data_IF_795134966404
#
_entry.id   IF_795134966404
#
_cell.length_a   1.000
_cell.length_b   1.000
_cell.length_c   1.000
_cell.angle_alpha   90.00
_cell.angle_beta   90.00
_cell.angle_gamma   90.00
#
_symmetry.space_group_name_H-M   'P 1'
#
loop_
_entity.id
_entity.type
_entity.pdbx_description
1 polymer ?
#
# COMPACT_ATOMS: atom_id res chain seq x y z
N UNK A 1 -3.75 89.53 -41.20
CA UNK A 1 -4.65 89.06 -42.63
C UNK A 1 -4.26 87.72 -42.73
N UNK A 2 -5.58 87.27 -42.86
CA UNK A 2 -5.79 85.43 -43.53
C UNK A 2 -5.47 85.44 -44.94
N UNK A 3 -4.94 84.08 -45.18
CA UNK A 3 -6.28 83.44 -45.83
C UNK A 3 -6.04 81.80 -45.26
N UNK A 4 -7.32 81.40 -45.04
CA UNK A 4 -8.10 80.79 -46.39
C UNK A 4 -7.70 79.67 -47.23
N UNK A 5 -7.90 78.37 -46.98
CA UNK A 5 -8.48 77.06 -47.70
C UNK A 5 -8.70 76.02 -46.97
N UNK A 6 -9.34 74.99 -46.45
CA UNK A 6 -10.36 74.37 -47.09
C UNK A 6 -10.32 72.79 -46.87
N UNK A 7 -10.91 72.30 -46.45
CA UNK A 7 -11.52 71.28 -46.79
C UNK A 7 -12.55 70.65 -45.53
N UNK A 8 -13.76 70.19 -46.00
CA UNK A 8 -14.41 69.55 -45.11
C UNK A 8 -14.55 68.04 -45.26
N UNK A 9 -14.84 66.89 -44.03
CA UNK A 9 -15.22 65.58 -43.74
C UNK A 9 -16.44 65.64 -43.04
N UNK A 10 -17.93 65.28 -43.02
CA UNK A 10 -19.13 65.08 -41.97
C UNK A 10 -18.49 63.96 -41.48
N UNK A 11 -19.34 63.58 -40.30
CA UNK A 11 -19.14 62.33 -39.74
C UNK A 11 -19.59 62.48 -38.20
N UNK A 12 -20.72 61.85 -37.61
CA UNK A 12 -20.93 61.90 -36.46
C UNK A 12 -20.34 61.23 -35.61
N UNK A 13 -19.76 61.33 -34.77
CA UNK A 13 -19.14 60.65 -33.34
C UNK A 13 -20.46 60.95 -32.00
N UNK A 14 -21.53 60.06 -32.72
CA UNK A 14 -22.03 59.77 -31.75
C UNK A 14 -21.99 59.47 -30.17
N UNK A 15 -23.16 59.62 -29.25
CA UNK A 15 -23.09 58.77 -27.39
C UNK A 15 -22.23 57.73 -27.44
N UNK A 16 -21.42 58.18 -26.71
CA UNK A 16 -20.65 56.47 -25.75
C UNK A 16 -21.62 56.25 -24.46
N UNK A 17 -22.48 55.44 -25.23
CA UNK A 17 -23.15 54.78 -24.08
C UNK A 17 -22.57 53.96 -22.92
N UNK A 18 -23.00 54.36 -22.05
CA UNK A 18 -22.67 53.66 -20.85
C UNK A 18 -23.00 52.11 -20.61
N UNK A 19 -22.00 51.58 -21.23
CA UNK A 19 -22.41 49.78 -21.20
C UNK A 19 -22.13 49.42 -19.86
N UNK A 20 -23.58 49.36 -18.82
CA UNK A 20 -23.69 48.83 -17.99
C UNK A 20 -23.92 47.17 -18.14
N UNK A 21 -23.16 46.47 -17.37
CA UNK A 21 -22.92 44.88 -16.97
C UNK A 21 -24.28 44.65 -16.93
N UNK A 22 -24.61 43.81 -18.35
CA UNK A 22 -25.93 42.75 -18.30
C UNK A 22 -25.53 41.90 -17.58
N UNK A 23 -25.80 41.62 -16.08
CA UNK A 23 -26.01 40.12 -15.21
C UNK A 23 -26.61 39.80 -16.09
N UNK A 24 -25.39 38.86 -16.31
CA UNK A 24 -25.75 37.27 -17.12
C UNK A 24 -27.12 36.57 -16.44
N UNK A 25 -28.49 35.90 -16.97
CA UNK A 25 -29.33 35.29 -16.25
C UNK A 25 -28.59 33.92 -16.66
N UNK A 26 -28.64 33.68 -14.92
CA UNK A 26 -28.35 32.55 -14.38
C UNK A 26 -28.75 31.42 -14.12
N UNK A 27 -30.04 31.63 -14.76
CA UNK A 27 -31.48 30.36 -14.18
C UNK A 27 -32.33 30.56 -13.30
N UNK A 28 -32.77 29.57 -13.13
CA UNK A 28 -33.51 29.44 -11.42
C UNK A 28 -32.60 29.25 -10.00
N UNK A 29 -33.26 29.56 -9.15
CA UNK A 29 -32.15 29.14 -7.59
C UNK A 29 -32.01 27.77 -7.81
N UNK A 30 -30.98 27.18 -7.26
CA UNK A 30 -30.46 25.57 -6.61
C UNK A 30 -31.45 25.40 -5.72
N UNK A 31 -32.51 24.23 -6.09
CA UNK A 31 -33.33 23.89 -4.95
C UNK A 31 -32.02 23.18 -3.81
N UNK A 32 -32.15 23.57 -2.83
CA UNK A 32 -32.03 23.67 -1.20
C UNK A 32 -31.43 22.14 -0.98
N UNK A 33 -30.40 21.84 -0.24
CA UNK A 33 -30.53 20.78 0.32
C UNK A 33 -31.49 20.63 2.24
N UNK A 34 -31.79 19.46 1.92
CA UNK A 34 -32.77 19.44 3.51
C UNK A 34 -31.76 18.90 4.90
N UNK A 35 -31.98 20.27 5.74
CA UNK A 35 -31.13 20.15 6.93
C UNK A 35 -31.15 19.21 7.47
N UNK A 36 -32.01 18.42 7.62
CA UNK A 36 -32.38 17.32 8.43
C UNK A 36 -31.77 16.13 7.73
N UNK A 37 -31.65 16.17 6.63
CA UNK A 37 -31.08 14.65 5.99
C UNK A 37 -29.35 15.05 5.99
N UNK A 38 -29.07 15.82 6.44
CA UNK A 38 -27.59 16.11 6.66
C UNK A 38 -26.76 15.31 7.28
N UNK A 39 -25.69 14.46 7.50
CA UNK A 39 -25.03 13.49 8.24
C UNK A 39 -23.81 13.81 7.93
N UNK A 40 -23.15 13.25 8.81
CA UNK A 40 -21.52 13.24 9.11
C UNK A 40 -21.05 12.33 9.88
N UNK A 41 -20.36 10.99 9.52
CA UNK A 41 -19.76 10.12 9.82
C UNK A 41 -18.41 9.85 9.54
N UNK A 42 -17.44 9.86 10.61
CA UNK A 42 -16.63 10.03 11.11
C UNK A 42 -15.97 8.15 10.64
N UNK A 43 -14.59 8.70 9.86
CA UNK A 43 -13.98 7.34 8.99
C UNK A 43 -12.25 7.66 9.27
N UNK A 44 -11.41 6.74 9.29
CA UNK A 44 -9.75 6.72 9.31
C UNK A 44 -9.11 7.81 8.33
N UNK A 45 -8.97 8.52 9.29
CA UNK A 45 -8.39 9.93 8.15
C UNK A 45 -9.60 10.78 7.28
N UNK A 46 -10.49 10.53 7.31
CA UNK A 46 -11.80 10.86 6.30
C UNK A 46 -13.07 10.99 7.02
N UNK A 47 -14.22 11.88 6.29
CA UNK A 47 -15.20 12.06 7.25
C UNK A 47 -16.31 11.89 5.80
N UNK A 48 -17.60 11.03 5.88
CA UNK A 48 -18.56 10.67 5.52
C UNK A 48 -19.66 11.77 5.13
N UNK A 49 -19.46 12.61 4.62
CA UNK A 49 -20.98 13.19 4.34
C UNK A 49 -21.92 12.84 3.46
N UNK A 50 -23.23 12.88 3.76
CA UNK A 50 -24.52 12.57 3.20
C UNK A 50 -25.52 13.55 3.18
N UNK A 51 -26.13 13.85 2.36
CA UNK A 51 -27.68 14.38 2.23
C UNK A 51 -28.56 13.23 1.59
N UNK A 52 -29.70 13.79 1.89
CA UNK A 52 -30.97 13.30 0.77
C UNK A 52 -30.98 14.43 -0.33
N UNK A 53 -31.29 13.18 -1.74
CA UNK A 53 -31.30 14.49 -2.91
C UNK A 53 -32.32 14.90 -3.08
N UNK A 54 -33.00 15.78 -3.40
CA UNK A 54 -33.87 16.62 -3.23
C UNK A 54 -34.94 15.96 -4.65
N UNK A 55 -36.09 15.88 -4.54
CA UNK A 55 -37.25 15.17 -5.59
C UNK A 55 -37.19 16.07 -6.61
N UNK A 56 -37.02 17.55 -6.94
CA UNK A 56 -37.05 18.33 -8.10
C UNK A 56 -35.85 18.84 -8.09
N UNK A 57 -34.60 18.51 -8.01
CA UNK A 57 -32.89 18.92 -7.83
C UNK A 57 -32.88 19.58 -9.25
N UNK A 58 -32.04 20.53 -9.45
CA UNK A 58 -31.87 21.00 -10.18
C UNK A 58 -30.42 22.18 -10.46
N UNK A 59 -30.05 21.41 -9.45
CA UNK A 59 -28.21 21.94 -9.59
C UNK A 59 -27.79 20.75 -10.16
N UNK A 60 -26.11 21.15 -11.16
CA UNK A 60 -25.02 20.11 -11.58
C UNK A 60 -24.62 19.58 -11.03
N UNK A 61 -24.37 19.95 -9.54
CA UNK A 61 -23.48 19.82 -8.24
C UNK A 61 -23.28 20.37 -7.18
N UNK A 62 -22.83 19.88 -6.08
CA UNK A 62 -23.07 20.17 -4.94
C UNK A 62 -20.89 20.38 -4.24
N UNK A 63 -20.87 21.97 -4.11
CA UNK A 63 -19.74 22.29 -3.47
C UNK A 63 -19.53 21.85 -2.46
N UNK A 64 -18.87 21.02 -1.80
CA UNK A 64 -18.62 21.34 -0.51
C UNK A 64 -17.00 21.74 -0.12
N UNK A 65 -16.87 23.00 0.90
CA UNK A 65 -15.93 23.35 0.79
C UNK A 65 -15.53 23.35 2.77
N UNK A 66 -14.16 23.46 3.03
CA UNK A 66 -13.64 23.57 4.23
C UNK A 66 -12.24 24.14 4.05
N UNK A 67 -11.96 24.70 5.31
CA UNK A 67 -10.71 25.14 5.78
C UNK A 67 -9.99 23.76 6.28
N UNK A 68 -8.76 23.29 5.17
CA UNK A 68 -8.09 21.75 5.75
C UNK A 68 -7.03 22.61 6.71
N UNK A 69 -7.41 22.25 8.24
CA UNK A 69 -6.40 22.95 9.17
C UNK A 69 -5.21 22.51 9.45
N UNK A 70 -4.58 21.07 8.61
CA UNK A 70 -3.24 21.04 8.09
C UNK A 70 -2.21 21.91 7.30
N UNK A 71 -3.27 22.80 6.04
CA UNK A 71 -2.75 23.75 5.54
C UNK A 71 -3.21 25.17 5.57
N UNK A 72 -4.23 25.34 6.30
CA UNK A 72 -4.52 26.47 6.76
C UNK A 72 -4.87 27.03 5.05
N UNK A 73 -5.68 26.34 3.89
CA UNK A 73 -5.94 26.80 2.65
C UNK A 73 -7.51 26.00 2.93
N UNK A 74 -8.72 27.03 2.13
CA UNK A 74 -9.65 26.02 1.52
C UNK A 74 -9.31 25.36 0.86
N UNK A 75 -10.10 23.88 0.90
CA UNK A 75 -10.50 23.04 -0.23
C UNK A 75 -11.71 23.04 -0.51
N UNK A 76 -11.91 22.36 -1.84
CA UNK A 76 -13.14 22.19 -2.39
C UNK A 76 -13.00 20.81 -2.76
N UNK A 77 -14.41 20.08 -2.95
CA UNK A 77 -14.93 18.74 -3.47
C UNK A 77 -15.90 19.09 -4.02
N UNK A 78 -16.76 18.37 -4.87
CA UNK A 78 -17.81 18.21 -5.92
C UNK A 78 -18.31 16.83 -5.73
N UNK A 79 -19.54 17.05 -5.41
CA UNK A 79 -20.09 15.76 -5.63
C UNK A 79 -21.40 16.03 -6.72
N UNK A 80 -21.63 15.09 -7.60
CA UNK A 80 -22.35 15.67 -8.66
C UNK A 80 -24.31 15.30 -8.23
N UNK A 81 -24.74 15.78 -8.71
CA UNK A 81 -25.63 15.70 -9.15
C UNK A 81 -26.89 14.45 -8.56
N UNK A 82 -26.27 13.13 -8.82
CA UNK A 82 -26.54 11.58 -8.31
C UNK A 82 -26.48 11.75 -7.47
N UNK A 83 -25.25 12.25 -6.78
CA UNK A 83 -24.49 11.77 -5.28
C UNK A 83 -25.47 12.08 -3.95
N UNK A 84 -25.84 11.01 -3.19
CA UNK A 84 -26.21 11.40 -1.99
C UNK A 84 -25.27 11.54 -0.62
N UNK A 85 -23.51 11.08 -1.11
CA UNK A 85 -23.01 11.74 -0.19
C UNK A 85 -21.38 11.47 -0.71
N UNK A 86 -20.64 12.57 -0.18
CA UNK A 86 -19.30 12.75 -0.56
C UNK A 86 -18.07 12.24 0.57
N UNK A 87 -17.08 11.96 0.40
CA UNK A 87 -16.11 11.20 1.70
C UNK A 87 -15.07 12.79 1.13
N UNK A 88 -14.48 12.92 2.18
CA UNK A 88 -13.93 13.72 2.37
C UNK A 88 -12.62 13.64 3.38
N UNK A 89 -11.53 13.12 2.39
CA UNK A 89 -10.50 12.34 3.24
C UNK A 89 -9.18 13.28 2.92
N UNK A 90 -7.63 12.58 3.64
CA UNK A 90 -6.71 13.35 4.21
C UNK A 90 -6.71 14.51 5.44
N UNK A 91 -7.76 13.79 6.08
CA UNK A 91 -7.67 14.13 7.20
C UNK A 91 -7.06 13.22 8.31
N UNK A 92 -7.18 13.83 10.05
CA UNK A 92 -6.46 13.93 10.91
C UNK A 92 -7.09 13.63 11.61
N UNK A 93 -7.15 13.36 13.27
CA UNK A 93 -7.86 13.26 14.14
C UNK A 93 -7.49 14.80 14.78
N UNK A 94 -6.16 14.80 15.03
CA UNK A 94 -5.58 15.94 16.06
C UNK A 94 -6.32 17.37 15.12
N UNK A 95 -6.74 17.52 14.12
CA UNK A 95 -7.58 19.00 13.49
C UNK A 95 -8.56 19.18 14.29
N UNK A 96 -9.43 17.86 15.05
CA UNK A 96 -10.89 18.26 15.56
C UNK A 96 -11.43 18.73 14.78
N UNK A 97 -12.59 19.28 15.19
CA UNK A 97 -13.69 19.24 14.52
C UNK A 97 -13.61 20.60 13.06
N UNK A 98 -13.72 20.23 12.17
CA UNK A 98 -14.17 20.83 10.90
C UNK A 98 -15.41 21.21 10.11
N UNK A 99 -15.54 22.51 10.02
CA UNK A 99 -16.53 23.12 9.37
C UNK A 99 -16.82 22.59 7.84
N UNK A 100 -17.81 21.71 7.37
CA UNK A 100 -17.93 21.72 5.77
C UNK A 100 -19.34 22.68 5.95
N UNK A 101 -19.09 23.15 4.65
CA UNK A 101 -19.78 24.19 3.54
C UNK A 101 -20.38 23.41 2.43
N UNK A 102 -21.79 22.83 2.17
CA UNK A 102 -22.19 22.63 1.45
C UNK A 102 -23.44 23.25 0.47
N UNK A 103 -23.00 23.41 -0.56
CA UNK A 103 -23.58 24.24 -1.68
C UNK A 103 -24.03 23.75 -3.04
N UNK A 104 -25.18 23.88 -3.06
CA UNK A 104 -25.80 23.50 -4.72
C UNK A 104 -25.42 24.74 -5.53
N UNK A 105 -24.63 23.79 -6.77
CA UNK A 105 -24.75 24.92 -7.79
C UNK A 105 -25.39 24.60 -9.12
N UNK A 106 -26.24 25.49 -9.89
CA UNK A 106 -26.17 24.85 -11.03
C UNK A 106 -25.52 25.29 -12.03
N UNK A 107 -25.60 24.30 -13.98
CA UNK A 107 -24.95 24.61 -15.11
C UNK A 107 -24.07 25.69 -15.15
N UNK A 108 -25.14 26.78 -14.65
CA UNK A 108 -24.90 28.02 -15.45
C UNK A 108 -24.18 28.48 -14.23
N UNK A 109 -23.63 27.97 -13.03
CA UNK A 109 -23.12 28.51 -12.05
C UNK A 109 -23.89 29.33 -10.86
N UNK A 110 -25.34 29.34 -10.79
CA UNK A 110 -26.10 29.78 -9.93
C UNK A 110 -25.69 29.25 -8.39
N UNK A 111 -25.21 30.28 -7.56
CA UNK A 111 -25.44 29.65 -6.25
C UNK A 111 -26.42 29.36 -5.80
N UNK A 112 -27.10 28.24 -4.52
CA UNK A 112 -28.18 28.35 -3.63
C UNK A 112 -27.33 28.40 -2.66
N UNK A 113 -28.64 28.18 -1.63
CA UNK A 113 -28.21 27.92 0.13
C UNK A 113 -27.31 26.98 0.67
N UNK A 114 -26.64 27.95 1.29
CA UNK A 114 -25.39 27.01 2.04
C UNK A 114 -25.87 26.26 2.89
N UNK A 115 -25.70 25.06 3.16
CA UNK A 115 -25.89 24.14 4.59
C UNK A 115 -24.26 24.06 5.15
N UNK A 116 -24.33 24.15 6.64
CA UNK A 116 -23.51 23.56 7.06
C UNK A 116 -23.23 22.46 8.00
N UNK A 117 -22.86 21.30 8.07
CA UNK A 117 -22.42 20.36 9.11
C UNK A 117 -20.57 20.44 9.59
N UNK A 118 -20.74 20.01 10.98
CA UNK A 118 -18.95 20.24 11.90
C UNK A 118 -19.14 18.58 11.96
N UNK A 119 -17.69 18.19 11.90
CA UNK A 119 -17.93 16.69 12.01
C UNK A 119 -16.02 16.59 12.30
N UNK A 120 -15.41 15.38 12.74
CA UNK A 120 -14.07 15.28 12.89
C UNK A 120 -13.95 13.46 12.01
N UNK A 121 -12.68 13.77 12.05
CA UNK A 121 -12.03 12.05 11.30
C UNK A 121 -11.55 11.51 12.19
N UNK A 122 -12.22 10.19 12.43
CA UNK A 122 -10.92 9.14 13.18
C UNK A 122 -9.51 9.26 13.14
N UNK A 123 -8.63 8.73 14.08
CA UNK A 123 -7.37 8.74 13.82
C UNK A 123 -6.74 7.93 12.52
N UNK A 124 -5.64 8.60 12.09
CA UNK A 124 -5.13 7.45 11.06
C UNK A 124 -4.09 6.33 11.05
N UNK A 125 -3.98 5.30 11.37
CA UNK A 125 -3.21 4.41 11.97
C UNK A 125 -1.89 4.64 11.51
N UNK A 126 -0.67 4.56 12.80
CA UNK A 126 0.75 4.21 12.76
C UNK A 126 1.34 3.49 11.28
N UNK A 127 2.07 4.04 10.43
CA UNK A 127 2.74 3.16 9.31
C UNK A 127 3.77 3.17 9.84
N UNK A 128 3.76 1.59 9.54
CA UNK A 128 5.15 0.91 9.70
C UNK A 128 5.60 0.72 8.47
N UNK A 129 7.49 0.92 8.08
CA UNK A 129 8.14 0.34 7.16
C UNK A 129 9.10 0.06 7.73
N UNK A 130 10.12 -0.43 6.80
CA UNK A 130 11.40 -1.31 6.95
C UNK A 130 12.48 -0.16 6.84
N UNK A 131 13.61 -0.26 7.13
CA UNK A 131 14.54 0.78 7.54
C UNK A 131 15.56 -0.12 6.35
N UNK A 132 15.74 0.05 5.17
CA UNK A 132 16.24 -0.76 4.46
C UNK A 132 17.99 -1.01 4.34
N UNK A 133 18.40 -0.01 4.72
CA UNK A 133 19.97 0.26 5.14
C UNK A 133 20.33 -0.41 6.73
N UNK A 134 18.95 -0.57 7.53
CA UNK A 134 19.57 -1.37 9.02
C UNK A 134 20.24 -3.23 8.30
N UNK A 135 19.92 -3.38 7.12
CA UNK A 135 20.38 -4.62 6.77
C UNK A 135 21.01 -5.78 7.65
N UNK A 136 20.80 -6.40 8.84
CA UNK A 136 21.50 -7.01 9.38
C UNK A 136 21.83 -8.79 9.19
N UNK A 137 22.32 -9.47 8.57
CA UNK A 137 22.68 -11.43 9.09
C UNK A 137 22.67 -11.44 10.22
N UNK A 138 21.17 -11.95 9.90
CA UNK A 138 21.00 -13.49 11.52
C UNK A 138 22.29 -14.40 11.21
N UNK A 139 23.28 -14.55 12.42
CA UNK A 139 23.59 -15.85 12.77
C UNK A 139 22.62 -17.37 12.99
N UNK A 140 22.60 -17.84 11.76
CA UNK A 140 22.01 -19.26 12.04
C UNK A 140 22.78 -20.41 12.42
N UNK A 141 22.68 -21.69 12.81
CA UNK A 141 23.51 -22.99 13.18
C UNK A 141 22.64 -23.67 12.28
N UNK A 142 23.41 -24.78 12.31
CA UNK A 142 22.72 -26.07 11.33
C UNK A 142 21.33 -27.01 12.63
N UNK A 143 21.33 -26.71 13.55
CA UNK A 143 20.41 -27.21 14.68
C UNK A 143 19.23 -26.16 14.77
N UNK A 144 19.44 -25.04 13.59
CA UNK A 144 18.54 -24.03 14.19
C UNK A 144 17.48 -24.26 12.53
N UNK A 145 17.82 -25.43 11.80
CA UNK A 145 17.46 -25.53 10.64
C UNK A 145 16.41 -26.72 10.47
N UNK A 146 15.57 -27.02 9.52
CA UNK A 146 14.77 -28.28 9.54
C UNK A 146 14.65 -28.37 8.14
N UNK A 147 14.65 -29.60 7.43
CA UNK A 147 14.04 -29.70 6.17
C UNK A 147 12.93 -31.04 6.25
N UNK A 148 11.78 -31.25 5.04
CA UNK A 148 11.03 -32.02 5.13
C UNK A 148 11.25 -33.65 4.76
N UNK A 149 12.06 -33.16 3.79
CA UNK A 149 12.42 -34.87 3.13
C UNK A 149 13.90 -34.60 2.76
N UNK A 150 14.93 -34.56 2.91
CA UNK A 150 16.32 -34.54 3.01
C UNK A 150 16.98 -35.62 2.35
N UNK A 151 17.65 -35.70 1.91
CA UNK A 151 18.26 -36.67 1.29
C UNK A 151 19.16 -37.95 2.25
N UNK A 152 18.48 -38.76 2.53
CA UNK A 152 19.62 -39.70 3.12
C UNK A 152 20.62 -40.68 2.85
N UNK A 153 20.90 -40.15 1.27
CA UNK A 153 22.19 -41.24 1.03
C UNK A 153 22.98 -39.96 0.76
N UNK A 154 24.34 -40.58 0.50
CA UNK A 154 25.79 -39.80 -0.03
C UNK A 154 26.12 -38.38 0.95
N UNK A 155 25.17 -38.17 2.18
CA UNK A 155 25.54 -36.69 2.66
C UNK A 155 24.93 -35.79 2.12
N UNK A 156 24.25 -35.81 1.01
CA UNK A 156 23.50 -34.38 -0.02
C UNK A 156 21.74 -34.30 0.84
N UNK A 157 21.82 -34.92 1.83
CA UNK A 157 21.11 -33.85 3.24
C UNK A 157 20.76 -33.43 3.80
N UNK A 158 22.25 -33.12 3.93
CA UNK A 158 22.63 -32.05 4.99
C UNK A 158 22.40 -30.59 4.93
N UNK A 159 21.75 -30.13 6.70
CA UNK A 159 21.33 -29.50 6.48
C UNK A 159 21.82 -28.16 6.84
N UNK A 160 23.40 -28.37 6.82
CA UNK A 160 24.64 -27.69 7.46
C UNK A 160 24.95 -26.80 6.69
N UNK A 161 24.84 -27.63 4.99
CA UNK A 161 25.66 -26.85 3.76
C UNK A 161 24.49 -25.80 3.29
N UNK A 162 23.36 -25.77 4.09
CA UNK A 162 22.50 -24.06 3.80
C UNK A 162 22.97 -23.11 4.71
N UNK A 163 23.86 -23.18 5.51
CA UNK A 163 24.56 -21.69 6.55
C UNK A 163 26.40 -22.13 7.00
N UNK A 164 26.38 -22.74 6.11
CA UNK A 164 27.84 -22.96 5.88
C UNK A 164 28.90 -21.76 5.09
N UNK A 165 27.64 -20.89 4.76
CA UNK A 165 28.94 -20.05 4.04
C UNK A 165 29.80 -20.46 2.62
N UNK A 166 29.28 -21.66 2.28
CA UNK A 166 30.34 -22.60 1.23
C UNK A 166 29.17 -22.67 -0.17
N UNK A 167 29.21 -21.80 -1.02
CA UNK A 167 28.31 -21.95 -2.06
C UNK A 167 28.70 -23.57 -3.00
N UNK A 168 29.35 -23.95 -2.44
CA UNK A 168 30.38 -25.76 -2.90
C UNK A 168 29.25 -26.65 -2.75
N UNK A 169 28.77 -26.83 -1.39
CA UNK A 169 27.67 -27.58 -0.42
C UNK A 169 26.75 -26.98 -0.86
N UNK A 170 25.88 -28.33 -0.71
CA UNK A 170 24.37 -28.05 -0.63
C UNK A 170 23.57 -29.07 0.06
N UNK A 171 22.18 -28.87 0.10
CA UNK A 171 21.02 -29.76 1.18
C UNK A 171 20.56 -29.92 -0.68
N UNK A 172 20.24 -31.70 -0.70
CA UNK A 172 19.47 -31.61 -1.67
C UNK A 172 17.92 -32.43 -0.94
N UNK A 173 16.83 -32.08 -1.27
CA UNK A 173 15.78 -32.95 -1.29
C UNK A 173 15.95 -34.07 -1.42
N UNK A 174 15.16 -35.72 -1.04
CA UNK A 174 15.26 -37.05 -1.53
C UNK A 174 15.07 -36.98 -2.93
N UNK A 175 15.74 -37.81 -3.62
CA UNK A 175 15.58 -38.27 -4.86
C UNK A 175 15.34 -39.71 -5.14
N UNK A 176 16.13 -40.05 -3.95
CA UNK A 176 16.08 -41.41 -3.32
C UNK A 176 14.93 -42.19 -3.00
N UNK A 177 13.95 -41.34 -2.78
CA UNK A 177 12.87 -41.93 -2.00
C UNK A 177 11.99 -39.96 -2.05
N UNK A 178 11.42 -39.56 -3.53
CA UNK A 178 10.92 -38.58 -3.31
C UNK A 178 9.87 -38.72 -3.24
N UNK A 179 8.99 -37.18 -2.10
CA UNK A 179 7.64 -37.12 -2.29
C UNK A 179 6.79 -35.89 -2.84
N UNK A 180 5.66 -35.77 -3.22
CA UNK A 180 4.98 -34.72 -4.18
C UNK A 180 5.00 -33.27 -2.88
N UNK A 181 5.30 -32.54 -3.56
CA UNK A 181 5.44 -31.16 -3.39
C UNK A 181 3.94 -30.67 -2.40
N UNK A 182 3.98 -29.91 -1.46
CA UNK A 182 4.97 -28.73 -1.61
C UNK A 182 6.17 -29.68 -0.37
N UNK A 183 7.67 -28.72 -0.42
CA UNK A 183 8.84 -29.23 0.44
C UNK A 183 9.21 -28.00 1.24
N UNK A 184 9.38 -28.11 2.35
CA UNK A 184 9.60 -27.06 3.27
C UNK A 184 11.45 -27.05 3.43
N UNK A 185 11.94 -25.78 3.97
CA UNK A 185 12.78 -25.09 5.08
C UNK A 185 12.27 -24.73 5.91
N UNK A 186 12.38 -25.27 7.14
CA UNK A 186 12.31 -24.35 8.10
C UNK A 186 13.50 -23.89 9.15
N UNK A 187 13.46 -22.39 9.27
CA UNK A 187 14.73 -21.69 10.22
C UNK A 187 14.02 -20.77 11.29
N UNK A 188 14.94 -21.24 12.54
CA UNK A 188 14.72 -20.62 13.54
C UNK A 188 15.44 -19.19 13.58
N UNK A 189 14.82 -18.30 13.55
CA UNK A 189 15.89 -16.70 13.84
C UNK A 189 16.22 -17.32 15.57
N UNK A 190 17.48 -16.30 15.85
CA UNK A 190 18.37 -16.04 17.14
C UNK A 190 17.32 -15.37 18.11
N UNK A 191 16.79 -15.12 17.50
CA UNK A 191 15.54 -13.59 18.48
C UNK A 191 14.23 -13.68 17.34
N UNK A 192 12.82 -13.52 18.06
CA UNK A 192 11.85 -12.64 17.50
C UNK A 192 12.26 -11.44 16.46
N UNK A 193 11.84 -11.38 15.30
CA UNK A 193 11.81 -10.01 14.56
C UNK A 193 10.48 -9.71 14.30
N UNK A 194 10.29 -8.56 13.88
CA UNK A 194 9.56 -7.60 13.22
C UNK A 194 9.49 -7.26 12.38
N UNK A 195 10.73 -7.44 11.60
CA UNK A 195 10.78 -7.49 9.87
C UNK A 195 11.67 -8.41 9.80
N UNK A 196 11.84 -8.95 8.42
CA UNK A 196 13.25 -9.79 7.78
C UNK A 196 13.02 -9.78 5.97
N UNK A 197 14.36 -10.24 5.94
CA UNK A 197 14.72 -10.39 4.45
C UNK A 197 15.28 -12.10 4.10
N UNK A 198 15.56 -12.15 3.22
CA UNK A 198 16.47 -13.47 3.09
C UNK A 198 17.80 -13.10 1.44
N UNK A 199 18.66 -13.81 1.85
CA UNK A 199 19.33 -14.77 0.83
C UNK A 199 19.22 -15.61 0.54
N UNK A 200 19.18 -16.16 -1.34
CA UNK A 200 18.47 -17.82 -1.52
C UNK A 200 20.22 -17.79 -2.28
N UNK A 201 20.50 -18.61 -2.33
CA UNK A 201 21.62 -18.97 -3.62
C UNK A 201 21.54 -20.67 -4.04
N UNK A 202 21.12 -21.04 -5.54
CA UNK A 202 20.64 -22.08 -5.82
C UNK A 202 22.38 -23.05 -6.31
N UNK A 203 22.38 -24.16 -5.83
CA UNK A 203 23.65 -25.00 -6.32
C UNK A 203 24.26 -24.55 -7.51
N UNK A 204 25.63 -24.73 -7.37
CA UNK A 204 26.33 -24.52 -8.88
C UNK A 204 26.93 -25.20 -9.31
N UNK A 205 26.05 -26.22 -10.33
CA UNK A 205 26.27 -27.21 -11.18
C UNK A 205 25.51 -27.52 -12.56
N UNK A 206 26.06 -28.23 -13.17
CA UNK A 206 25.87 -28.50 -14.77
C UNK A 206 24.26 -28.42 -14.74
N UNK A 207 23.99 -29.57 -14.16
CA UNK A 207 22.39 -29.93 -13.97
C UNK A 207 21.56 -29.22 -12.91
N UNK A 208 20.97 -27.95 -13.38
CA UNK A 208 20.65 -27.16 -12.53
C UNK A 208 18.98 -27.06 -12.84
N UNK A 209 17.90 -28.27 -13.58
CA UNK A 209 16.73 -28.03 -13.31
C UNK A 209 16.05 -28.39 -11.84
N UNK A 210 16.63 -28.69 -11.01
CA UNK A 210 15.74 -29.06 -9.61
C UNK A 210 15.94 -28.01 -8.76
N UNK A 211 16.03 -26.59 -9.32
CA UNK A 211 15.98 -25.17 -8.34
C UNK A 211 14.78 -24.67 -7.74
N UNK A 212 13.68 -24.04 -6.66
CA UNK A 212 13.02 -23.86 -6.73
C UNK A 212 12.19 -22.74 -8.17
N UNK A 213 11.18 -22.80 -8.28
CA UNK A 213 10.71 -22.04 -8.87
C UNK A 213 9.78 -21.39 -8.46
N UNK A 214 8.83 -21.72 -7.55
CA UNK A 214 7.60 -21.23 -7.19
C UNK A 214 7.89 -21.52 -5.32
N UNK A 215 7.34 -20.60 -4.65
CA UNK A 215 8.04 -20.91 -3.45
C UNK A 215 6.87 -19.85 -2.90
N UNK A 216 6.31 -19.91 -1.26
CA UNK A 216 5.76 -18.99 -0.59
C UNK A 216 6.91 -18.71 0.73
N UNK A 217 6.91 -17.75 1.22
CA UNK A 217 7.76 -17.32 2.28
C UNK A 217 6.10 -17.36 3.79
N UNK A 218 6.86 -18.17 4.88
CA UNK A 218 5.55 -18.28 5.98
C UNK A 218 6.37 -17.72 7.13
N UNK A 219 5.89 -17.11 8.15
CA UNK A 219 6.29 -17.14 9.50
C UNK A 219 5.21 -17.74 10.49
N UNK A 220 5.99 -18.25 11.73
CA UNK A 220 5.27 -18.36 12.64
C UNK A 220 6.16 -18.29 13.83
N UNK A 221 5.39 -17.92 15.05
CA UNK A 221 5.66 -17.66 16.80
C UNK A 221 6.90 -19.05 16.90
N UNK A 222 6.29 -20.33 16.32
CA UNK A 222 6.85 -21.90 17.10
C UNK A 222 6.61 -22.78 15.95
N UNK A 223 7.05 -23.98 16.22
CA UNK A 223 7.68 -25.04 15.28
C UNK A 223 8.22 -25.83 16.20
N UNK A 224 7.45 -27.33 15.86
CA UNK A 224 7.80 -28.45 16.65
C UNK A 224 8.81 -29.28 16.32
N UNK A 225 9.42 -28.76 15.15
CA UNK A 225 10.95 -29.37 14.58
C UNK A 225 10.95 -30.73 13.88
N UNK A 226 9.05 -31.00 13.39
CA UNK A 226 9.07 -32.35 13.15
C UNK A 226 7.68 -32.10 11.70
N UNK A 227 6.38 -31.46 12.18
CA UNK A 227 5.78 -30.90 11.93
C UNK A 227 5.44 -30.45 10.02
N UNK A 228 6.00 -30.71 8.83
CA UNK A 228 5.42 -29.26 8.20
C UNK A 228 4.25 -29.45 7.56
N UNK A 229 3.36 -28.60 8.39
CA UNK A 229 2.17 -28.04 8.00
C UNK A 229 2.43 -26.14 8.41
N UNK A 230 2.19 -25.21 7.96
CA UNK A 230 2.08 -23.84 8.14
C UNK A 230 1.07 -23.62 8.90
N UNK A 231 -0.45 -24.38 8.69
CA UNK A 231 -1.83 -24.22 9.54
C UNK A 231 -1.44 -24.84 10.95
N UNK A 232 -0.89 -25.33 11.33
CA UNK A 232 -0.78 -25.99 12.54
C UNK A 232 0.16 -25.11 13.44
N UNK A 233 0.71 -24.33 13.23
CA UNK A 233 1.64 -23.29 14.28
C UNK A 233 1.20 -21.62 13.39
N UNK A 234 -0.22 -21.46 13.05
CA UNK A 234 -0.99 -20.27 13.01
C UNK A 234 0.22 -19.81 12.01
N UNK A 235 0.65 -20.33 10.79
CA UNK A 235 1.64 -19.45 9.92
C UNK A 235 1.08 -18.10 9.25
N UNK A 236 1.68 -17.52 8.84
CA UNK A 236 1.40 -16.60 8.31
C UNK A 236 2.10 -15.99 6.74
N UNK A 237 1.39 -16.14 5.48
CA UNK A 237 1.98 -16.06 4.19
C UNK A 237 2.85 -14.39 4.20
N UNK A 238 3.86 -14.25 4.33
CA UNK A 238 4.79 -13.13 3.91
C UNK A 238 5.08 -13.06 2.67
N UNK A 239 5.02 -13.32 1.46
CA UNK A 239 5.67 -13.58 0.34
C UNK A 239 5.26 -14.58 -0.56
N UNK A 240 4.89 -14.38 -1.88
CA UNK A 240 4.91 -15.22 -2.84
C UNK A 240 5.87 -15.28 -4.35
N UNK A 241 6.58 -15.85 -4.26
CA UNK A 241 7.62 -16.11 -5.43
C UNK A 241 7.19 -16.89 -6.42
N UNK A 242 7.14 -16.87 -7.59
CA UNK A 242 6.25 -17.29 -9.32
C UNK A 242 7.87 -17.20 -10.36
N UNK A 243 8.40 -18.00 -10.44
CA UNK A 243 9.11 -17.97 -11.64
C UNK A 243 10.17 -17.45 -10.88
N UNK A 244 11.09 -17.92 -10.03
CA UNK A 244 12.36 -17.52 -9.49
C UNK A 244 13.56 -17.81 -10.58
N UNK A 245 14.84 -17.09 -10.20
CA UNK A 245 15.79 -16.79 -11.71
C UNK A 245 16.21 -17.73 -11.60
N UNK A 246 16.49 -18.20 -13.35
CA UNK A 246 17.21 -19.31 -13.76
C UNK A 246 18.91 -19.14 -13.93
N UNK A 247 19.52 -20.69 -13.98
CA UNK A 247 20.65 -20.39 -13.74
C UNK A 247 21.25 -21.35 -13.12
N UNK A 248 22.58 -21.71 -12.90
CA UNK A 248 23.50 -22.53 -12.14
C UNK A 248 24.00 -21.17 -11.18
N UNK A 249 23.89 -21.51 -10.21
CA UNK A 249 24.41 -20.55 -8.64
C UNK A 249 23.72 -19.47 -8.64
N UNK A 250 22.41 -19.43 -9.11
CA UNK A 250 21.32 -18.47 -9.55
C UNK A 250 20.95 -18.05 -7.91
N UNK A 251 20.84 -16.41 -7.64
CA UNK A 251 20.43 -15.74 -6.24
C UNK A 251 19.15 -15.00 -6.33
N UNK A 252 18.85 -15.08 -5.31
CA UNK A 252 17.83 -14.64 -4.84
C UNK A 252 17.93 -13.47 -3.41
N UNK A 253 18.02 -12.27 -3.67
CA UNK A 253 17.67 -11.20 -2.59
C UNK A 253 16.08 -10.39 -2.38
N UNK A 254 15.91 -11.24 -1.25
CA UNK A 254 14.50 -10.18 -0.81
C UNK A 254 14.66 -8.88 -0.45
N UNK A 255 13.48 -8.20 -0.46
CA UNK A 255 13.50 -7.04 0.57
C UNK A 255 13.35 -7.16 1.78
N UNK A 256 13.29 -6.24 2.58
CA UNK A 256 12.91 -6.94 4.24
C UNK A 256 11.43 -6.51 4.08
N UNK A 257 10.50 -7.80 4.22
CA UNK A 257 9.33 -7.25 4.43
C UNK A 257 8.96 -7.04 6.17
N UNK A 258 7.58 -6.02 6.42
CA UNK A 258 7.30 -6.15 8.04
C UNK A 258 6.27 -7.63 7.90
N UNK A 259 6.75 -8.18 9.49
CA UNK A 259 5.81 -8.97 9.73
C UNK A 259 4.40 -8.60 10.43
N UNK A 260 3.19 -9.57 10.35
CA UNK A 260 1.93 -9.45 11.47
C UNK A 260 2.60 -9.05 12.83
N UNK A 261 3.30 -9.40 13.49
CA UNK A 261 3.72 -9.73 14.59
C UNK A 261 5.44 -9.52 15.35
N UNK A 262 5.74 -10.36 16.23
CA UNK A 262 7.40 -10.47 16.30
C UNK A 262 7.61 -11.67 16.05
N UNK A 263 8.24 -12.51 14.85
CA UNK A 263 8.14 -14.08 14.31
C UNK A 263 9.07 -14.47 14.79
N UNK A 264 9.41 -15.75 15.08
CA UNK A 264 11.31 -16.53 15.03
C UNK A 264 10.70 -17.41 14.42
N UNK A 265 10.12 -18.57 13.66
CA UNK A 265 10.47 -19.18 12.43
C UNK A 265 10.00 -18.80 11.01
N UNK A 266 11.00 -18.61 9.96
CA UNK A 266 10.73 -18.93 8.62
C UNK A 266 10.32 -19.94 8.06
N UNK A 267 9.91 -20.03 7.36
CA UNK A 267 9.21 -21.20 6.28
C UNK A 267 9.57 -20.31 5.15
N UNK A 268 10.31 -21.58 4.27
CA UNK A 268 10.45 -21.46 2.59
C UNK A 268 9.91 -22.46 2.48
N UNK A 269 8.51 -22.38 1.46
CA UNK A 269 7.55 -23.43 1.14
C UNK A 269 7.73 -23.56 -0.48
N UNK A 270 9.05 -24.25 -0.90
CA UNK A 270 8.72 -24.54 -1.86
C UNK A 270 7.48 -25.60 -2.58
N UNK A 271 6.94 -25.09 -3.66
CA UNK A 271 5.65 -25.58 -4.66
C UNK A 271 6.36 -26.81 -5.89
N UNK A 272 7.19 -25.95 -6.96
CA UNK A 272 7.43 -26.41 -7.60
C UNK A 272 9.10 -26.29 -7.95
N UNK A 273 10.02 -26.98 -8.50
CA UNK A 273 10.92 -26.71 -9.40
C UNK A 273 10.98 -25.93 -10.60
N UNK A 274 12.43 -25.93 -11.23
CA UNK A 274 12.26 -25.28 -12.93
C UNK A 274 11.89 -26.37 -13.65
N UNK A 275 12.56 -27.84 -13.18
CA UNK A 275 12.22 -29.00 -14.13
C UNK A 275 11.01 -29.86 -13.59
N UNK A 276 11.04 -31.11 -13.94
CA UNK A 276 9.91 -31.82 -13.34
C UNK A 276 10.01 -32.91 -12.46
N UNK A 277 10.70 -32.76 -11.30
CA UNK A 277 11.78 -33.61 -10.77
C UNK A 277 10.93 -33.12 -9.14
N UNK A 278 10.63 -34.13 -8.43
CA UNK A 278 9.92 -34.44 -7.15
C UNK A 278 10.51 -33.47 -6.29
N UNK A 279 11.77 -33.15 -6.71
CA UNK A 279 12.76 -32.59 -5.42
C UNK A 279 13.82 -31.33 -5.53
N UNK A 280 14.08 -30.65 -5.08
CA UNK A 280 15.13 -29.52 -5.35
C UNK A 280 16.23 -29.53 -4.02
N UNK A 281 17.11 -28.68 -5.16
CA UNK A 281 18.77 -28.60 -3.86
C UNK A 281 18.79 -27.03 -3.90
N UNK A 282 19.49 -27.04 -3.25
CA UNK A 282 19.93 -25.05 -2.79
C UNK A 282 21.19 -25.00 -1.84
N UNK A 283 21.72 -24.24 -2.38
CA UNK A 283 23.39 -24.03 -1.82
C UNK A 283 22.99 -23.12 -0.47
N UNK A 284 22.67 -22.16 -0.57
CA UNK A 284 22.75 -21.81 0.93
C UNK A 284 21.17 -20.60 1.04
N UNK A 285 21.26 -20.57 2.30
CA UNK A 285 20.24 -19.23 3.07
C UNK A 285 20.24 -18.42 4.00
N UNK A 286 20.73 -17.25 3.95
CA UNK A 286 21.25 -16.50 4.82
C UNK A 286 19.68 -15.59 4.84
N UNK A 287 19.07 -15.05 6.51
CA UNK A 287 18.39 -14.65 7.12
C UNK A 287 18.93 -12.77 7.11
N UNK A 288 17.92 -12.07 7.28
CA UNK A 288 18.21 -10.54 7.79
C UNK A 288 17.08 -10.63 8.26
N UNK A 289 17.61 -9.33 9.61
CA UNK A 289 17.04 -8.44 10.24
C UNK A 289 16.87 -7.27 9.74
N UNK A 290 15.93 -6.19 10.52
CA UNK A 290 15.44 -4.91 10.29
C UNK A 290 14.88 -3.95 10.83
N UNK A 291 15.58 -2.86 11.35
CA UNK A 291 15.14 -1.80 12.27
C UNK A 291 13.69 -1.33 11.18
N UNK A 292 12.62 -1.17 12.19
CA UNK A 292 11.37 -0.64 11.83
C UNK A 292 10.88 0.75 12.13
N UNK A 293 10.75 1.68 11.08
CA UNK A 293 10.18 3.09 11.03
C UNK A 293 8.66 3.00 11.38
N UNK A 294 8.19 3.70 12.27
CA UNK A 294 6.85 4.37 12.89
C UNK A 294 6.81 5.20 12.57
N UNK A 295 5.86 6.06 11.66
CA UNK A 295 5.65 7.13 11.83
C UNK A 295 3.90 7.37 12.30
N UNK A 296 3.52 8.31 13.04
CA UNK A 296 2.35 8.54 13.77
C UNK A 296 2.20 9.58 13.18
N UNK A 297 0.58 9.68 12.12
CA UNK A 297 0.09 10.68 11.38
C UNK A 297 -0.02 11.87 12.17
N UNK A 298 -0.82 11.07 13.23
CA UNK A 298 -1.64 12.45 14.48
C UNK A 298 -0.43 12.84 15.37
N UNK A 299 0.96 12.81 15.43
CA UNK A 299 1.08 13.59 16.19
C UNK A 299 2.35 14.23 14.95
N UNK A 300 2.77 13.29 13.95
CA UNK A 300 4.05 13.56 13.23
C UNK A 300 4.84 13.49 13.77
N UNK A 301 5.28 12.60 14.77
CA UNK A 301 6.64 11.81 15.22
C UNK A 301 6.95 10.63 14.31
N UNK A 302 8.49 10.65 13.98
CA UNK A 302 8.74 8.85 13.48
C UNK A 302 9.90 8.45 14.64
N UNK A 303 9.56 7.41 14.73
CA UNK A 303 10.42 6.76 16.19
C UNK A 303 11.01 5.09 15.06
N UNK A 304 12.13 5.05 15.65
CA UNK A 304 12.77 3.34 15.40
C UNK A 304 12.37 2.59 16.23
N UNK A 305 11.73 1.50 16.15
CA UNK A 305 11.68 0.09 16.37
C UNK A 305 12.86 -0.42 16.93
#
# INVERSE_FOLDING_TARGET
MKPLFLYAFAGAVALLALTGCQKEDMGPQPVAIEASSLTAEPQEGAVKISWKIPEAANYEYIRVTYMHPGTGKEHIRLASVYADHIVIDGLLKRYGAIEFKLMPVTAKGREGEVRTITSESLALPKKIKVISDSKEQMKITADQVWASNPEPLYGEGKLESLVDNNYNTYLHMSWSSPKPFPHYIVMKAPEAVGALGFFLKNRTHANNNNRPKNMNLWVSDSFDGATFDPARFSAHKVAEFRGMPEGSGSEVDSPGYVLPSAMQYVWFEVLEPHGGEQYFSLAEIKLYKYKLEMFDPETGETIVL
#
